data_IF_423838609667
#
_entry.id   IF_423838609667
#
_cell.length_a   1.000
_cell.length_b   1.000
_cell.length_c   1.000
_cell.angle_alpha   90.00
_cell.angle_beta   90.00
_cell.angle_gamma   90.00
#
_symmetry.space_group_name_H-M   'P 1'
#
loop_
_entity.id
_entity.type
_entity.pdbx_description
1 polymer ?
#
# COMPACT_ATOMS: atom_id res chain seq x y z
N UNK A 1 -12.79 38.40 31.12
CA UNK A 1 -12.39 37.61 30.94
C UNK A 1 -12.33 37.11 29.94
N UNK A 2 -11.91 37.19 28.76
CA UNK A 2 -11.67 37.16 27.35
C UNK A 2 -11.34 35.50 26.54
N UNK A 3 -11.13 34.42 27.44
CA UNK A 3 -11.01 32.72 27.51
C UNK A 3 -11.86 31.78 27.81
N UNK A 4 -12.79 31.97 27.85
CA UNK A 4 -14.08 31.11 28.63
C UNK A 4 -14.47 30.28 27.70
N UNK A 5 -14.45 30.10 26.11
CA UNK A 5 -14.98 29.48 25.40
C UNK A 5 -14.61 28.34 24.44
N UNK A 6 -13.43 28.72 24.58
CA UNK A 6 -12.48 27.67 22.92
C UNK A 6 -11.56 26.99 23.09
N UNK A 7 -10.93 27.17 24.13
CA UNK A 7 -9.08 26.44 24.88
C UNK A 7 -9.75 25.21 25.56
N UNK A 8 -10.54 24.83 26.46
CA UNK A 8 -11.30 23.73 27.12
C UNK A 8 -12.46 22.86 25.49
N UNK A 9 -12.60 23.15 24.50
CA UNK A 9 -13.57 22.74 23.94
C UNK A 9 -12.99 21.17 23.40
N UNK A 10 -13.36 19.92 24.02
CA UNK A 10 -13.26 18.81 23.58
C UNK A 10 -13.43 18.28 22.58
N UNK A 11 -13.19 17.87 21.78
CA UNK A 11 -13.29 17.63 20.63
C UNK A 11 -14.38 16.78 20.19
N UNK A 12 -15.36 16.65 19.77
CA UNK A 12 -16.11 15.44 19.67
C UNK A 12 -15.76 14.60 18.15
N UNK A 13 -14.85 13.67 18.63
CA UNK A 13 -14.62 12.97 17.54
C UNK A 13 -15.25 11.56 17.57
N UNK A 14 -16.12 11.41 16.27
CA UNK A 14 -16.47 10.52 15.84
C UNK A 14 -15.87 9.28 14.93
N UNK A 15 -15.84 8.24 15.72
CA UNK A 15 -15.46 7.23 15.03
C UNK A 15 -15.85 6.86 13.48
N UNK A 16 -15.47 6.88 12.67
CA UNK A 16 -15.74 6.68 11.33
C UNK A 16 -15.64 4.73 11.57
N UNK A 17 -16.55 4.33 11.16
CA UNK A 17 -16.58 2.68 11.35
C UNK A 17 -16.35 2.17 9.80
N UNK A 18 -15.30 1.35 9.54
CA UNK A 18 -15.31 0.70 7.81
C UNK A 18 -16.52 0.60 7.12
N UNK A 19 -17.97 0.03 7.61
CA UNK A 19 -18.95 0.49 7.33
C UNK A 19 -19.73 1.80 6.62
N UNK A 20 -18.74 2.42 7.34
CA UNK A 20 -19.21 3.90 7.02
C UNK A 20 -18.35 4.74 5.72
N UNK A 21 -17.55 4.06 5.49
CA UNK A 21 -16.69 4.51 4.18
C UNK A 21 -17.19 4.21 2.66
N UNK A 22 -17.36 5.58 2.41
CA UNK A 22 -18.19 5.37 1.09
C UNK A 22 -17.66 4.32 0.25
N UNK A 23 -18.23 3.88 -0.26
CA UNK A 23 -18.16 2.78 -1.40
C UNK A 23 -17.24 3.46 -2.43
N UNK A 24 -16.72 4.56 -2.37
CA UNK A 24 -16.36 5.09 -3.72
C UNK A 24 -15.25 5.71 -2.83
N UNK A 25 -13.74 5.99 -3.48
CA UNK A 25 -12.23 6.46 -3.31
C UNK A 25 -12.78 7.66 -3.27
N UNK A 26 -12.15 8.21 -2.24
CA UNK A 26 -12.41 10.09 -1.98
C UNK A 26 -11.68 10.75 -2.99
N UNK A 27 -10.84 10.20 -3.68
CA UNK A 27 -10.13 10.60 -4.63
C UNK A 27 -10.60 9.82 -5.80
N UNK A 28 -10.80 10.91 -7.31
CA UNK A 28 -11.67 10.36 -8.26
C UNK A 28 -10.53 9.44 -9.47
N UNK A 29 -8.99 9.94 -8.85
CA UNK A 29 -8.15 9.44 -10.00
C UNK A 29 -7.54 8.41 -9.35
N UNK A 30 -7.90 7.93 -7.62
CA UNK A 30 -7.21 7.05 -7.44
C UNK A 30 -8.26 5.57 -7.81
N UNK A 31 -9.07 5.76 -8.34
CA UNK A 31 -9.81 3.72 -9.29
C UNK A 31 -8.94 4.07 -10.94
N UNK A 32 -8.82 5.15 -11.09
CA UNK A 32 -7.92 5.05 -11.97
C UNK A 32 -6.46 4.17 -12.04
N UNK A 33 -5.81 5.34 -11.38
CA UNK A 33 -4.53 4.53 -10.88
C UNK A 33 -4.51 3.28 -10.52
N UNK A 34 -5.34 2.81 -9.31
CA UNK A 34 -5.64 1.55 -9.08
C UNK A 34 -6.11 0.54 -10.06
N UNK A 35 -6.58 0.73 -11.20
CA UNK A 35 -6.66 0.46 -12.45
C UNK A 35 -5.87 0.27 -13.20
N UNK A 36 -4.94 0.92 -13.39
CA UNK A 36 -3.79 1.33 -13.67
C UNK A 36 -2.36 0.15 -13.57
N UNK A 37 -2.84 0.02 -11.89
CA UNK A 37 -2.16 -0.83 -11.15
C UNK A 37 -2.24 -2.32 -11.13
N UNK A 38 -3.95 -2.53 -11.14
CA UNK A 38 -4.74 -3.03 -11.52
C UNK A 38 -4.47 -4.06 -13.30
N UNK A 39 -3.82 -3.44 -13.97
CA UNK A 39 -4.23 -3.76 -15.25
C UNK A 39 -2.98 -3.74 -16.08
N UNK A 40 -2.10 -3.16 -15.09
CA UNK A 40 -0.74 -3.83 -15.19
C UNK A 40 -0.52 -5.22 -14.69
N UNK A 41 0.00 -6.07 -15.76
CA UNK A 41 0.30 -7.17 -15.28
C UNK A 41 1.60 -7.63 -14.48
N UNK A 42 2.01 -8.67 -13.92
CA UNK A 42 2.90 -8.75 -12.99
C UNK A 42 4.35 -7.57 -13.31
N UNK A 43 4.93 -7.41 -12.42
CA UNK A 43 5.53 -6.19 -12.52
C UNK A 43 6.55 -6.51 -12.94
N UNK A 44 7.23 -6.19 -14.41
CA UNK A 44 8.43 -6.84 -14.94
C UNK A 44 9.56 -6.15 -13.82
N UNK A 45 10.43 -7.40 -13.73
CA UNK A 45 11.51 -6.87 -12.88
C UNK A 45 12.38 -6.46 -14.06
N UNK A 46 12.95 -5.37 -13.76
CA UNK A 46 14.35 -4.54 -14.10
C UNK A 46 15.15 -5.54 -14.60
N UNK A 47 16.14 -5.85 -15.77
CA UNK A 47 17.14 -6.21 -16.03
C UNK A 47 17.77 -7.02 -15.02
N UNK A 48 18.29 -6.04 -13.73
CA UNK A 48 19.32 -6.57 -12.45
C UNK A 48 18.32 -7.05 -11.95
N UNK A 49 17.22 -6.96 -11.60
CA UNK A 49 15.81 -7.64 -10.62
C UNK A 49 16.06 -9.27 -11.09
N UNK A 50 16.05 -9.35 -12.42
CA UNK A 50 15.85 -10.52 -13.16
C UNK A 50 17.47 -11.17 -12.79
N UNK A 51 18.37 -11.05 -12.90
CA UNK A 51 19.69 -11.71 -12.62
C UNK A 51 19.77 -11.72 -11.01
N UNK A 52 19.27 -11.13 -10.52
CA UNK A 52 19.56 -11.11 -8.74
C UNK A 52 18.40 -12.40 -8.55
N UNK A 53 17.28 -13.08 -9.29
CA UNK A 53 16.61 -13.77 -9.16
C UNK A 53 17.15 -14.87 -9.56
N UNK A 54 17.53 -15.16 -10.94
CA UNK A 54 18.61 -16.28 -11.57
C UNK A 54 19.49 -16.72 -10.45
N UNK A 55 20.55 -15.77 -9.59
CA UNK A 55 21.53 -16.22 -8.69
C UNK A 55 20.96 -16.37 -7.84
N UNK A 56 20.33 -16.26 -7.26
CA UNK A 56 19.47 -16.71 -6.04
C UNK A 56 19.00 -18.26 -6.39
N UNK A 57 18.40 -18.35 -7.48
CA UNK A 57 17.48 -19.89 -7.94
C UNK A 57 19.14 -20.56 -8.07
N UNK A 58 19.97 -20.20 -8.46
CA UNK A 58 21.36 -21.14 -8.88
C UNK A 58 21.56 -21.37 -7.22
N UNK A 59 22.54 -20.60 -6.79
CA UNK A 59 22.66 -20.66 -5.35
C UNK A 59 21.98 -21.85 -4.85
N UNK A 60 20.35 -22.14 -4.37
CA UNK A 60 19.63 -22.96 -3.69
C UNK A 60 20.01 -24.05 -4.22
N UNK A 61 19.29 -24.09 -5.75
CA UNK A 61 19.90 -25.46 -5.98
C UNK A 61 21.81 -25.87 -5.88
N UNK A 62 22.72 -25.04 -6.12
CA UNK A 62 24.06 -25.72 -5.46
C UNK A 62 24.06 -26.60 -3.98
N UNK A 63 22.97 -25.37 -3.14
CA UNK A 63 22.92 -25.67 -1.68
C UNK A 63 21.95 -27.26 -1.55
N UNK A 64 20.91 -27.13 -2.40
CA UNK A 64 20.41 -28.61 -2.58
C UNK A 64 21.22 -30.05 -2.73
N UNK A 65 22.01 -29.71 -3.99
CA UNK A 65 22.67 -30.95 -4.31
C UNK A 65 24.12 -31.03 -3.71
N UNK A 66 24.44 -30.04 -2.55
CA UNK A 66 25.60 -30.65 -1.33
C UNK A 66 25.11 -31.06 -0.30
N UNK A 67 23.86 -31.38 -0.12
CA UNK A 67 22.87 -32.16 1.12
C UNK A 67 22.45 -33.58 0.94
#
# INVERSE_FOLDING_TARGET
MANKGMGTRQKAGFRVEPSQRPSKPRNPVAVAAGQRAGGAGPHRKSPSGQRQQQKTDLLKKLDDDQA
#
